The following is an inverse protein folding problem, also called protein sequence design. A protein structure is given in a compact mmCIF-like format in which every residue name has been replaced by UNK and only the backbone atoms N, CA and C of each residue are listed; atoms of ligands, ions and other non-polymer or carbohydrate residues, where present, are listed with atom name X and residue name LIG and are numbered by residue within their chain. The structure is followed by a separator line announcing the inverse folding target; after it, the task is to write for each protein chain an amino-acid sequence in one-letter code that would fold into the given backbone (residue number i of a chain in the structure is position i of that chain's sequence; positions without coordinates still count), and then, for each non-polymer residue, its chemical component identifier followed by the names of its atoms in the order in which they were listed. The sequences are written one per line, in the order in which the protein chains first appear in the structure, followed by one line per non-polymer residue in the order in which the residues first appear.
data_IF_730198487539
#
_entry.id   IF_730198487539
#
_cell.length_a   1.000
_cell.length_b   1.000
_cell.length_c   1.000
_cell.angle_alpha   90.00
_cell.angle_beta   90.00
_cell.angle_gamma   90.00
#
_symmetry.space_group_name_H-M   'P 1'
#
loop_
_entity.id
_entity.type
_entity.pdbx_description
1 polymer ?
#
# COMPACT_ATOMS: atom_id res chain seq x y z
N UNK A 1 26.47 21.15 -37.47
CA UNK A 1 24.79 21.79 -37.08
C UNK A 1 24.74 20.89 -35.68
N UNK A 2 24.92 21.77 -34.68
CA UNK A 2 24.36 21.03 -33.32
C UNK A 2 23.13 20.83 -33.28
N UNK A 3 22.73 19.48 -33.05
CA UNK A 3 21.50 18.76 -33.11
C UNK A 3 21.13 19.38 -31.37
N UNK A 4 20.14 19.94 -30.45
CA UNK A 4 19.85 19.95 -29.16
C UNK A 4 19.62 19.14 -29.01
N UNK A 5 19.85 18.24 -27.93
CA UNK A 5 19.27 17.60 -27.10
C UNK A 5 18.39 17.38 -26.38
N UNK A 6 17.19 16.97 -26.35
CA UNK A 6 15.82 17.38 -25.38
C UNK A 6 16.47 16.70 -24.43
N UNK A 7 16.44 17.69 -23.46
CA UNK A 7 16.58 16.99 -22.18
C UNK A 7 15.06 16.87 -21.83
N UNK A 8 13.91 15.68 -22.35
CA UNK A 8 12.69 15.14 -22.02
C UNK A 8 13.10 14.94 -20.49
N UNK A 9 12.59 15.34 -19.56
CA UNK A 9 12.52 15.29 -18.15
C UNK A 9 11.99 13.49 -17.73
N UNK A 10 12.93 12.99 -17.24
CA UNK A 10 12.61 11.70 -17.08
C UNK A 10 11.82 11.53 -15.77
N UNK A 11 10.95 11.75 -16.21
CA UNK A 11 9.14 11.64 -15.60
C UNK A 11 9.67 9.74 -15.59
N UNK A 12 10.22 9.81 -14.79
CA UNK A 12 10.61 8.03 -13.80
C UNK A 12 9.42 7.84 -13.58
N UNK A 13 8.38 7.06 -14.04
CA UNK A 13 7.32 6.33 -14.15
C UNK A 13 7.52 5.39 -12.92
N UNK A 14 7.37 5.82 -11.73
CA UNK A 14 7.26 5.21 -10.62
C UNK A 14 6.56 3.72 -11.04
N UNK A 15 7.20 2.51 -11.10
CA UNK A 15 6.35 1.12 -11.37
C UNK A 15 5.18 1.06 -10.35
N UNK A 16 3.87 0.35 -9.83
CA UNK A 16 3.08 0.71 -9.64
C UNK A 16 2.87 0.06 -8.01
N UNK A 17 3.96 -1.24 -8.09
CA UNK A 17 4.57 -1.68 -6.98
C UNK A 17 5.60 -0.49 -6.12
N UNK A 18 6.48 0.48 -6.91
CA UNK A 18 7.42 1.61 -5.84
C UNK A 18 5.82 1.92 -5.37
N UNK A 19 4.86 3.00 -6.47
CA UNK A 19 4.26 3.78 -5.49
C UNK A 19 3.03 3.34 -4.25
N UNK A 20 2.74 1.94 -4.43
CA UNK A 20 2.49 1.23 -3.42
C UNK A 20 3.22 0.93 -1.89
N UNK A 21 4.63 0.87 -2.83
CA UNK A 21 5.31 0.56 -1.31
C UNK A 21 5.73 2.26 -0.52
N UNK A 22 5.90 3.53 -1.45
CA UNK A 22 6.06 4.47 -0.65
C UNK A 22 4.90 5.14 -0.30
N UNK A 23 3.70 4.62 -0.89
CA UNK A 23 2.58 4.98 0.19
C UNK A 23 2.83 4.35 1.83
N UNK A 24 3.18 3.28 1.76
CA UNK A 24 3.52 2.33 2.98
C UNK A 24 4.31 3.04 4.04
N UNK A 25 5.61 3.65 3.16
CA UNK A 25 6.96 3.98 3.69
C UNK A 25 7.06 4.88 4.22
N UNK A 26 6.15 6.10 3.32
CA UNK A 26 6.23 7.59 3.63
C UNK A 26 5.71 7.91 4.84
N UNK A 27 6.82 8.97 5.41
CA UNK A 27 6.14 9.63 6.83
C UNK A 27 5.00 10.50 6.55
N UNK A 28 4.85 11.09 5.24
CA UNK A 28 3.74 11.87 5.12
C UNK A 28 3.23 11.41 3.69
N UNK A 29 1.92 11.64 3.04
CA UNK A 29 1.07 11.18 2.08
C UNK A 29 1.45 12.81 1.66
N UNK A 30 1.65 12.82 0.03
CA UNK A 30 1.61 13.76 -1.32
C UNK A 30 0.65 13.55 -1.77
N UNK A 31 0.20 14.71 -2.25
CA UNK A 31 -1.41 14.93 -2.99
C UNK A 31 -0.80 14.26 -4.64
N UNK A 32 0.26 14.58 -4.86
CA UNK A 32 0.66 14.27 -5.87
C UNK A 32 0.62 12.77 -6.95
N UNK A 33 0.82 11.80 -5.30
CA UNK A 33 0.75 10.21 -5.49
C UNK A 33 -0.62 10.13 -5.88
N UNK A 34 -1.78 10.67 -5.87
CA UNK A 34 -2.80 10.31 -6.01
C UNK A 34 -3.74 10.81 -7.27
N UNK A 35 -4.76 10.52 -7.85
CA UNK A 35 -5.90 11.21 -9.21
C UNK A 35 -6.34 11.92 -8.27
N UNK A 36 -6.73 13.40 -8.61
CA UNK A 36 -7.34 14.42 -7.70
C UNK A 36 -8.85 14.15 -7.48
N UNK A 37 -9.46 13.51 -8.65
CA UNK A 37 -10.83 13.34 -7.71
C UNK A 37 -10.89 12.20 -6.78
N UNK A 38 -9.98 11.17 -6.30
CA UNK A 38 -9.55 10.22 -4.80
C UNK A 38 -9.72 10.95 -3.90
N UNK A 39 -9.25 12.23 -3.87
CA UNK A 39 -8.77 13.02 -2.85
C UNK A 39 -9.80 13.90 -2.35
N UNK A 40 -10.50 14.57 -3.71
CA UNK A 40 -11.58 14.71 -3.27
C UNK A 40 -13.02 14.13 -2.35
N UNK A 41 -12.76 12.69 -2.59
CA UNK A 41 -13.79 11.80 -1.74
C UNK A 41 -13.12 11.34 -0.92
N UNK A 42 -11.66 11.61 -0.59
CA UNK A 42 -10.87 11.40 0.97
C UNK A 42 -9.84 12.10 0.80
N UNK A 43 -10.22 13.34 2.05
CA UNK A 43 -9.54 13.87 2.30
C UNK A 43 -8.17 13.59 2.69
N UNK A 44 -6.77 13.80 2.40
CA UNK A 44 -5.37 13.45 2.44
C UNK A 44 -4.97 12.89 4.17
N UNK A 45 -5.12 13.88 4.75
CA UNK A 45 -5.24 14.00 6.50
C UNK A 45 -6.00 12.59 7.01
N UNK A 46 -7.32 12.39 6.29
CA UNK A 46 -7.70 10.97 6.91
C UNK A 46 -7.20 9.74 5.72
N UNK A 47 -6.78 10.16 4.73
CA UNK A 47 -6.04 8.75 4.19
C UNK A 47 -4.93 8.27 5.30
N UNK A 48 -4.16 9.43 5.22
CA UNK A 48 -2.66 9.32 6.24
C UNK A 48 -3.15 8.62 7.84
N UNK A 49 -4.40 9.46 8.23
CA UNK A 49 -4.73 8.51 9.77
C UNK A 49 -4.90 7.07 9.36
N UNK A 50 -6.09 6.48 8.28
CA UNK A 50 -6.42 5.37 8.19
C UNK A 50 -4.87 4.64 8.18
N UNK A 51 -4.00 5.02 7.09
CA UNK A 51 -2.77 4.05 6.70
C UNK A 51 -2.26 3.96 8.10
N UNK A 52 -2.11 5.20 8.65
CA UNK A 52 -1.02 4.83 10.27
C UNK A 52 -1.72 3.98 10.91
N UNK A 53 -3.14 4.56 11.87
CA UNK A 53 -3.66 3.35 12.41
C UNK A 53 -3.90 1.68 11.79
N UNK A 54 -3.74 1.60 10.52
CA UNK A 54 -3.25 -0.20 10.02
C UNK A 54 -2.25 -0.60 10.44
N UNK A 55 -1.16 0.27 9.65
CA UNK A 55 0.54 0.22 10.11
C UNK A 55 0.54 0.17 11.66
N UNK A 56 0.50 0.77 12.53
CA UNK A 56 -0.10 0.58 14.12
C UNK A 56 -0.31 -0.29 14.37
N UNK A 57 -1.73 -1.08 14.16
CA UNK A 57 -2.27 -2.09 14.12
C UNK A 57 -1.63 -3.40 13.92
N UNK A 58 -1.49 -3.54 12.68
CA UNK A 58 -0.40 -4.47 12.35
C UNK A 58 0.90 -4.87 13.13
N UNK A 59 1.35 -3.51 13.25
CA UNK A 59 3.23 -3.93 13.71
C UNK A 59 2.65 -4.16 15.10
N UNK A 60 1.93 -3.43 15.71
CA UNK A 60 1.56 -4.36 17.52
C UNK A 60 1.46 -5.45 17.39
N UNK A 61 0.38 -6.66 16.46
CA UNK A 61 0.26 -7.89 16.34
C UNK A 61 1.61 -8.73 15.43
N UNK A 62 2.15 -8.38 14.54
CA UNK A 62 2.79 -8.93 13.87
C UNK A 62 4.12 -8.47 13.26
N UNK A 63 4.50 -7.63 14.44
CA UNK A 63 6.07 -7.11 14.32
C UNK A 63 5.75 -6.28 13.25
N UNK A 64 7.35 -5.30 12.98
CA UNK A 64 7.85 -4.32 12.37
C UNK A 64 7.42 -4.78 10.19
N UNK A 65 6.96 -3.76 9.71
CA UNK A 65 7.02 -3.59 8.58
C UNK A 65 8.31 -3.70 7.65
N UNK A 66 8.01 -5.05 6.49
CA UNK A 66 9.19 -5.57 5.89
C UNK A 66 9.30 -4.60 4.47
N UNK A 67 7.90 -5.20 3.96
CA UNK A 67 7.98 -4.73 2.75
C UNK A 67 6.32 -4.76 1.95
N UNK A 68 6.19 -4.43 0.71
CA UNK A 68 5.32 -4.94 -0.06
C UNK A 68 5.21 -5.52 -1.60
N UNK A 69 4.69 -6.56 -1.43
CA UNK A 69 4.81 -7.80 -2.60
C UNK A 69 3.46 -7.13 -3.37
N UNK A 70 3.81 -7.18 -4.76
CA UNK A 70 2.93 -7.71 -5.87
C UNK A 70 2.08 -8.96 -5.79
N UNK A 71 1.18 -9.12 -5.77
CA UNK A 71 0.55 -10.81 -5.91
C UNK A 71 -0.61 -11.08 -7.04
N UNK A 72 -1.01 -9.69 -7.65
CA UNK A 72 -1.85 -9.57 -8.46
C UNK A 72 -1.87 -8.20 -9.54
N UNK A 73 -2.28 -8.09 -10.42
CA UNK A 73 -2.97 -6.85 -10.77
C UNK A 73 -3.07 -5.58 -10.22
N UNK A 74 -3.61 -5.85 -9.48
CA UNK A 74 -4.09 -4.44 -8.49
C UNK A 74 -4.10 -4.82 -7.16
N UNK A 75 -3.76 -6.11 -6.40
CA UNK A 75 -3.53 -6.57 -5.01
C UNK A 75 -1.80 -6.79 -4.80
N UNK A 76 -1.83 -6.38 -3.89
CA UNK A 76 -0.49 -6.40 -3.00
C UNK A 76 -0.66 -6.72 -1.78
N UNK A 77 0.46 -7.50 -1.17
CA UNK A 77 0.65 -8.21 -0.13
C UNK A 77 1.59 -7.25 0.85
N UNK A 78 1.37 -7.36 2.13
CA UNK A 78 1.81 -6.60 3.24
C UNK A 78 3.15 -7.33 3.68
N UNK A 79 4.10 -7.36 4.00
CA UNK A 79 4.42 -8.26 4.80
C UNK A 79 5.30 -7.87 6.09
N UNK A 80 4.87 -8.56 7.18
CA UNK A 80 5.21 -8.00 8.53
C UNK A 80 5.83 -9.16 8.80
N UNK A 81 6.97 -8.73 10.21
CA UNK A 81 8.70 -9.77 10.24
C UNK A 81 7.20 -11.33 10.77
N UNK A 82 6.67 -10.98 11.42
CA UNK A 82 5.93 -12.61 11.92
C UNK A 82 4.42 -12.67 11.36
N UNK A 83 3.94 -12.05 10.20
CA UNK A 83 2.84 -11.86 9.61
C UNK A 83 3.19 -13.49 8.82
N UNK A 84 2.05 -14.13 9.22
CA UNK A 84 1.82 -15.41 7.60
C UNK A 84 1.35 -14.08 6.16
N UNK A 85 2.73 -14.18 5.36
CA UNK A 85 2.45 -13.26 4.05
C UNK A 85 0.89 -13.08 3.34
N UNK A 86 -0.10 -14.32 3.61
CA UNK A 86 -1.33 -13.81 3.03
C UNK A 86 -2.65 -13.17 3.94
N UNK A 87 -1.90 -12.73 5.16
CA UNK A 87 -2.96 -12.51 5.95
C UNK A 87 -3.44 -11.06 5.92
N UNK A 88 -2.28 -10.09 5.01
CA UNK A 88 -2.27 -8.66 5.17
C UNK A 88 -2.37 -8.40 3.61
N UNK A 89 -3.51 -7.98 2.94
CA UNK A 89 -3.61 -7.38 1.48
C UNK A 89 -4.36 -6.09 1.52
N UNK A 90 -3.71 -5.40 0.18
CA UNK A 90 -3.48 -4.03 -0.02
C UNK A 90 -4.26 -4.01 -1.19
N UNK A 91 -5.68 -3.92 -1.58
CA UNK A 91 -5.96 -3.47 -2.93
C UNK A 91 -5.18 -2.00 -3.55
N UNK A 92 -4.48 -1.80 -4.41
CA UNK A 92 -4.45 -0.34 -5.15
C UNK A 92 -4.82 -0.36 -6.68
N UNK A 93 -5.74 0.69 -7.12
CA UNK A 93 -6.35 1.03 -8.28
C UNK A 93 -5.70 2.07 -8.34
N UNK A 94 -4.78 1.85 -9.80
CA UNK A 94 -3.92 3.06 -10.32
C UNK A 94 -4.67 3.68 -11.45
N UNK A 95 -4.69 4.89 -11.70
CA UNK A 95 -4.96 5.58 -12.98
C UNK A 95 -4.17 5.40 -14.21
N UNK A 96 -4.13 5.35 -15.14
CA UNK A 96 -3.15 5.08 -16.42
C UNK A 96 -1.85 6.32 -16.23
N UNK A 97 -1.75 7.33 -15.46
CA UNK A 97 -0.58 7.96 -14.99
C UNK A 97 0.22 7.26 -13.79
N UNK A 98 -0.12 6.31 -13.70
CA UNK A 98 0.20 5.60 -12.52
C UNK A 98 0.38 6.17 -11.13
N UNK A 99 -0.66 7.50 -10.92
CA UNK A 99 -1.35 7.63 -9.64
C UNK A 99 -2.55 6.65 -8.75
N UNK A 100 -1.90 6.87 -8.14
CA UNK A 100 -3.35 6.08 -6.75
C UNK A 100 -4.53 6.36 -6.94
N UNK A 101 -5.41 6.05 -7.21
CA UNK A 101 -7.07 6.06 -7.44
C UNK A 101 -7.96 5.70 -6.59
N UNK A 102 -7.53 4.66 -6.21
CA UNK A 102 -8.54 3.96 -4.99
C UNK A 102 -7.28 3.05 -4.00
N UNK A 103 -7.96 2.57 -2.77
CA UNK A 103 -6.63 1.78 -1.89
C UNK A 103 -7.86 1.27 -0.93
N UNK A 104 -8.34 -0.13 -0.53
CA UNK A 104 -8.88 -1.01 0.37
C UNK A 104 -7.74 -1.62 1.06
N UNK A 105 -7.33 -1.72 2.21
CA UNK A 105 -6.92 -2.21 3.32
C UNK A 105 -7.61 -3.21 4.01
N UNK A 106 -6.97 -4.41 3.91
CA UNK A 106 -7.67 -5.50 4.05
C UNK A 106 -6.97 -6.71 5.77
N UNK A 107 -7.36 -6.61 6.54
CA UNK A 107 -6.47 -7.79 7.30
C UNK A 107 -7.48 -8.91 7.45
N UNK A 108 -7.16 -10.26 6.62
CA UNK A 108 -7.80 -10.94 6.25
C UNK A 108 -8.26 -11.58 7.74
N UNK A 109 -9.49 -12.01 8.11
CA UNK A 109 -10.05 -12.49 9.11
C UNK A 109 -10.30 -13.55 9.62
N UNK A 110 -10.21 -14.82 8.36
CA UNK A 110 -9.84 -15.76 8.13
C UNK A 110 -8.47 -17.01 9.27
N UNK A 111 -7.41 -15.94 9.57
CA UNK A 111 -6.58 -16.58 10.41
C UNK A 111 -6.78 -16.13 12.01
N UNK A 112 -8.13 -15.83 11.99
CA UNK A 112 -8.36 -15.18 13.51
C UNK A 112 -8.95 -16.74 13.75
N UNK A 113 -9.84 -16.78 13.21
CA UNK A 113 -10.48 -18.03 13.87
C UNK A 113 -9.68 -19.81 13.42
N UNK A 114 -8.51 -19.66 12.89
CA UNK A 114 -7.91 -20.89 12.91
C UNK A 114 -6.54 -20.97 14.16
N UNK A 115 -6.80 -19.84 14.44
CA UNK A 115 -5.70 -19.28 16.11
C UNK A 115 -6.92 -20.09 16.90
N UNK A 116 -8.21 -19.75 17.16
CA UNK A 116 -8.99 -19.92 17.67
C UNK A 116 -9.28 -21.15 18.14
N UNK A 117 -9.20 -22.10 17.05
CA UNK A 117 -9.79 -23.24 17.22
C UNK A 117 -8.31 -24.14 17.31
N UNK A 118 -7.43 -23.81 17.56
CA UNK A 118 -5.93 -24.53 18.09
C UNK A 118 -6.24 -24.34 19.24
N UNK A 119 -6.55 -23.11 19.72
CA UNK A 119 -6.71 -23.29 21.54
C UNK A 119 -7.98 -24.24 21.98
N UNK A 120 -9.05 -24.61 21.14
CA UNK A 120 -9.72 -25.55 21.63
C UNK A 120 -10.23 -26.53 21.70
N UNK A 121 -8.92 -27.16 21.27
CA UNK A 121 -8.66 -28.55 20.92
C UNK A 121 -6.78 -28.95 21.88
N UNK A 122 -6.92 -28.68 23.07
CA UNK A 122 -5.91 -28.85 24.02
C UNK A 122 -6.53 -28.76 25.67
#
# INVERSE_FOLDING_TARGET
MMQPSLNVCDNKQVSQQTAAERFFTADRLASEWFTPSSLEINNLSELQKQRDNFKAKAERKYGRYQRIEKIATNRYRVVFKNANPDLITCMFVFDWLDRIHEIKMQIDKELLQEIQSEILHY
#
